data_IF_581012705581
#
_entry.id   IF_581012705581
#
_cell.length_a   1.000
_cell.length_b   1.000
_cell.length_c   1.000
_cell.angle_alpha   90.00
_cell.angle_beta   90.00
_cell.angle_gamma   90.00
#
_symmetry.space_group_name_H-M   'P 1'
#
loop_
_entity.id
_entity.type
_entity.pdbx_description
1 polymer ?
#
# COMPACT_ATOMS: atom_id res chain seq x y z
N UNK A 1 -7.00 -3.70 16.70
CA UNK A 1 -5.81 -3.50 16.25
C UNK A 1 -4.85 -2.21 16.46
N UNK A 2 -5.24 -1.17 17.20
CA UNK A 2 -4.42 -0.20 18.31
C UNK A 2 -3.60 -1.08 19.35
N UNK A 3 -4.29 -1.49 20.17
CA UNK A 3 -3.93 -2.37 21.43
C UNK A 3 -2.90 -3.31 21.21
N UNK A 4 -3.38 -4.17 19.97
CA UNK A 4 -2.12 -4.86 19.89
C UNK A 4 -0.68 -4.61 19.27
N UNK A 5 -1.20 -3.68 18.55
CA UNK A 5 0.39 -2.87 18.05
C UNK A 5 0.94 -2.13 19.06
N UNK A 6 0.03 -1.73 19.70
CA UNK A 6 0.92 -0.63 21.49
C UNK A 6 1.46 -2.03 21.73
N UNK A 7 0.21 -3.06 22.40
CA UNK A 7 1.10 -4.05 23.77
C UNK A 7 2.47 -4.79 22.65
N UNK A 8 2.67 -4.71 21.51
CA UNK A 8 3.87 -5.32 20.52
C UNK A 8 4.89 -4.59 20.13
N UNK A 9 4.82 -3.18 20.68
CA UNK A 9 5.56 -2.39 20.53
C UNK A 9 6.16 -2.06 22.23
N UNK A 10 5.38 -2.40 23.01
CA UNK A 10 5.88 -2.03 23.91
C UNK A 10 6.73 -2.97 24.79
N UNK A 11 6.91 -4.60 24.16
CA UNK A 11 7.18 -5.21 24.36
C UNK A 11 8.50 -5.09 23.48
N UNK A 12 8.82 -4.44 22.47
CA UNK A 12 9.77 -4.08 21.59
C UNK A 12 10.02 -2.94 21.68
N UNK A 13 10.33 -1.99 22.44
CA UNK A 13 10.64 -0.85 22.28
C UNK A 13 11.89 0.22 21.39
N UNK A 14 12.82 -0.78 20.61
CA UNK A 14 13.69 -0.56 19.93
C UNK A 14 13.32 -0.87 18.53
N UNK A 15 12.06 -1.20 18.18
CA UNK A 15 11.48 -1.27 16.79
C UNK A 15 11.51 -0.17 15.97
N UNK A 16 12.11 -0.44 14.74
CA UNK A 16 12.35 0.66 14.25
C UNK A 16 11.43 0.40 12.79
N UNK A 17 11.23 -0.42 12.54
CA UNK A 17 10.56 -1.13 11.16
C UNK A 17 9.25 -1.70 11.15
N UNK A 18 7.93 -1.04 11.02
CA UNK A 18 6.72 -1.95 10.93
C UNK A 18 5.90 -2.19 9.91
N UNK A 19 5.90 -3.35 9.64
CA UNK A 19 5.55 -4.24 8.26
C UNK A 19 3.94 -4.21 8.01
N UNK A 20 2.98 -3.78 7.12
CA UNK A 20 1.47 -3.96 7.44
C UNK A 20 1.36 -4.84 6.32
N UNK A 21 0.48 -5.62 6.44
CA UNK A 21 -0.10 -6.86 5.57
C UNK A 21 -1.23 -6.49 4.70
N UNK A 22 -1.73 -4.89 4.87
CA UNK A 22 -2.91 -4.67 3.91
C UNK A 22 -2.86 -3.03 3.72
N UNK A 23 -3.31 -2.24 3.02
CA UNK A 23 -3.75 -0.82 2.59
C UNK A 23 -4.44 -0.48 3.63
N UNK A 24 -5.01 -0.79 4.74
CA UNK A 24 -6.14 -0.27 5.58
C UNK A 24 -5.38 -0.17 6.60
N UNK A 25 -4.67 -1.15 7.37
CA UNK A 25 -3.56 -1.33 8.02
C UNK A 25 -2.63 -0.03 7.94
N UNK A 26 -1.71 0.14 6.65
CA UNK A 26 -0.50 1.16 6.79
C UNK A 26 -1.71 2.41 6.37
N UNK A 27 -2.71 2.43 5.72
CA UNK A 27 -3.11 3.70 5.70
C UNK A 27 -3.61 4.37 7.11
N UNK A 28 -3.82 3.60 8.18
CA UNK A 28 -3.82 3.68 9.47
C UNK A 28 -2.35 4.33 10.40
N UNK A 29 -1.46 4.38 9.84
CA UNK A 29 -0.19 4.26 10.35
C UNK A 29 0.00 5.38 11.40
N UNK A 30 -0.56 6.64 10.94
CA UNK A 30 -0.42 7.94 11.80
C UNK A 30 -1.03 7.45 13.27
N UNK A 31 -2.44 7.16 13.11
CA UNK A 31 -3.00 6.93 13.85
C UNK A 31 -2.35 5.85 15.03
N UNK A 32 -1.71 5.09 14.19
CA UNK A 32 -0.77 3.84 15.40
C UNK A 32 0.38 4.53 15.81
N UNK A 33 0.97 5.26 15.03
CA UNK A 33 2.42 6.05 15.69
C UNK A 33 1.74 6.88 16.76
N UNK A 34 1.34 8.17 16.87
CA UNK A 34 0.59 8.74 17.83
C UNK A 34 0.37 8.06 18.92
N UNK A 35 -0.73 6.79 18.83
CA UNK A 35 -0.71 6.07 19.75
C UNK A 35 0.21 5.64 20.79
N UNK A 36 1.23 5.13 20.11
CA UNK A 36 2.83 5.09 20.95
C UNK A 36 3.31 6.20 21.18
N UNK A 37 2.86 7.12 20.58
CA UNK A 37 3.63 8.59 21.01
C UNK A 37 5.02 8.62 20.00
N UNK A 38 4.85 8.48 19.07
CA UNK A 38 6.35 8.34 17.91
C UNK A 38 5.87 9.56 16.94
N UNK A 39 6.70 10.22 16.18
CA UNK A 39 6.46 10.85 15.72
C UNK A 39 6.89 10.89 13.85
N UNK A 40 6.68 11.39 13.15
CA UNK A 40 6.55 11.20 11.24
C UNK A 40 8.18 10.32 11.28
N UNK A 41 8.74 9.38 10.47
CA UNK A 41 9.98 9.36 10.55
C UNK A 41 11.05 8.25 11.78
N UNK A 42 9.97 8.27 12.76
CA UNK A 42 10.80 7.60 13.65
C UNK A 42 10.78 6.04 13.67
N UNK A 43 9.92 5.73 13.13
CA UNK A 43 9.64 4.29 13.27
C UNK A 43 9.12 4.74 11.61
N UNK A 44 9.86 3.65 10.78
CA UNK A 44 9.70 2.83 9.22
C UNK A 44 8.49 2.24 9.07
N UNK A 45 7.31 2.85 8.39
CA UNK A 45 6.00 1.99 8.89
C UNK A 45 6.21 2.06 6.60
N UNK A 46 6.18 0.63 6.35
CA UNK A 46 6.11 0.19 4.89
C UNK A 46 4.54 -1.09 4.90
N UNK A 47 4.35 -1.57 3.51
CA UNK A 47 3.76 -2.12 3.79
C UNK A 47 2.90 -2.19 2.03
N UNK A 48 1.26 -2.84 1.71
CA UNK A 48 0.79 -2.82 0.57
C UNK A 48 -0.05 -2.08 0.20
N UNK A 49 -0.31 -1.93 -1.12
CA UNK A 49 -1.34 -1.17 -1.88
C UNK A 49 -1.20 0.26 -1.34
N UNK A 50 -1.92 0.69 -2.69
CA UNK A 50 -2.39 2.28 -2.19
C UNK A 50 -3.40 2.65 -2.47
N UNK A 51 -3.76 3.61 -1.27
CA UNK A 51 -5.59 3.80 -0.74
C UNK A 51 -4.88 5.80 -1.70
N UNK A 52 -6.06 6.43 -0.98
CA UNK A 52 -6.41 8.10 -0.22
C UNK A 52 -5.20 7.84 0.81
N UNK A 53 -6.02 6.93 2.23
CA UNK A 53 -5.21 6.77 2.97
C UNK A 53 -3.98 6.57 3.28
N UNK A 54 -3.47 5.79 2.38
CA UNK A 54 -2.23 5.84 2.43
C UNK A 54 -0.94 6.77 1.77
N UNK A 55 -1.80 7.32 0.20
CA UNK A 55 -1.07 8.58 0.12
C UNK A 55 -1.22 9.87 1.32
N UNK A 56 -2.04 10.27 1.94
CA UNK A 56 -2.39 11.27 3.08
C UNK A 56 -1.36 10.85 4.09
N UNK A 57 -0.85 9.79 4.56
CA UNK A 57 0.28 9.11 5.02
C UNK A 57 1.47 9.02 5.03
N UNK A 58 1.75 9.16 3.43
CA UNK A 58 2.64 9.61 2.68
C UNK A 58 2.39 11.08 2.87
N UNK A 59 2.05 12.19 2.90
CA UNK A 59 2.14 13.40 3.08
C UNK A 59 2.75 13.84 3.73
N UNK A 60 1.94 12.92 5.48
CA UNK A 60 2.31 13.58 6.59
C UNK A 60 3.60 12.85 6.55
N UNK A 61 4.68 11.84 5.82
CA UNK A 61 5.94 11.53 6.21
C UNK A 61 5.22 10.35 7.50
N UNK A 62 4.30 9.46 7.79
CA UNK A 62 3.74 8.45 8.59
C UNK A 62 4.16 7.20 7.69
N UNK A 63 4.25 7.28 6.54
CA UNK A 63 4.69 5.92 5.55
C UNK A 63 5.63 6.22 4.54
N UNK A 64 6.89 5.42 4.50
CA UNK A 64 7.85 5.20 4.07
C UNK A 64 7.85 4.92 2.32
N UNK A 65 7.05 3.40 2.39
CA UNK A 65 7.51 2.36 1.24
C UNK A 65 6.07 1.76 1.48
N UNK A 66 5.37 1.49 0.36
CA UNK A 66 4.27 0.45 -0.45
C UNK A 66 4.50 -0.17 -1.21
N UNK A 67 4.21 -1.50 -1.73
CA UNK A 67 4.19 -2.04 -2.68
C UNK A 67 3.07 -2.03 -2.96
N UNK A 68 2.90 -1.61 -4.43
CA UNK A 68 1.40 -1.28 -5.61
C UNK A 68 1.20 -2.11 -5.76
N UNK A 69 0.05 -3.09 -5.45
CA UNK A 69 -0.20 -4.21 -6.44
C UNK A 69 -0.99 -3.84 -8.03
N UNK A 70 -1.50 -3.01 -7.75
CA UNK A 70 -2.47 -2.32 -8.67
C UNK A 70 -4.06 -3.10 -9.18
N UNK A 71 -4.30 -3.20 -8.12
CA UNK A 71 -5.76 -4.00 -8.09
C UNK A 71 -6.88 -3.41 -8.96
N UNK A 72 -6.80 -2.21 -9.53
CA UNK A 72 -7.50 -1.76 -11.20
C UNK A 72 -6.78 -2.50 -11.85
N UNK A 73 -5.84 -2.92 -12.30
CA UNK A 73 -5.36 -3.93 -13.57
C UNK A 73 -5.65 -5.38 -12.93
N UNK A 74 -5.80 -5.87 -11.76
CA UNK A 74 -6.12 -6.90 -11.26
C UNK A 74 -7.25 -7.62 -11.71
N UNK A 75 -7.94 -6.85 -11.78
CA UNK A 75 -9.73 -7.08 -12.13
C UNK A 75 -10.03 -6.45 -13.97
N UNK A 76 -9.36 -5.50 -14.34
CA UNK A 76 -9.29 -5.12 -15.85
C UNK A 76 -8.78 -5.97 -16.85
N UNK A 77 -7.32 -6.28 -16.76
CA UNK A 77 -6.42 -7.20 -17.83
C UNK A 77 -6.91 -9.19 -17.74
N UNK A 78 -7.53 -9.11 -16.52
CA UNK A 78 -8.46 -10.68 -16.66
C UNK A 78 -9.58 -11.07 -17.74
N UNK A 79 -10.49 -9.55 -17.73
CA UNK A 79 -11.44 -9.72 -18.34
C UNK A 79 -11.23 -9.53 -19.72
N UNK A 80 -10.02 -8.54 -19.96
CA UNK A 80 -9.77 -8.19 -21.45
C UNK A 80 -9.05 -9.75 -21.92
N UNK A 81 -8.14 -10.34 -21.54
CA UNK A 81 -7.61 -11.63 -22.02
C UNK A 81 -8.61 -12.25 -22.06
N UNK A 82 -9.79 -12.63 -21.23
CA UNK A 82 -11.34 -13.63 -21.39
C UNK A 82 -11.67 -13.37 -22.70
N UNK A 83 -11.88 -12.20 -22.61
CA UNK A 83 -12.62 -11.70 -23.88
C UNK A 83 -12.01 -11.77 -25.05
N UNK A 84 -10.28 -11.48 -25.62
CA UNK A 84 -9.73 -11.49 -26.60
C UNK A 84 -9.77 -13.08 -26.81
N UNK A 85 -9.39 -13.94 -26.07
CA UNK A 85 -8.94 -15.40 -26.22
C UNK A 85 -10.58 -15.63 -26.43
N UNK A 86 -11.56 -15.84 -26.09
CA UNK A 86 -13.32 -16.44 -26.41
C UNK A 86 -13.57 -15.58 -27.71
N UNK A 87 -13.32 -14.51 -28.42
CA UNK A 87 -13.47 -13.94 -29.23
C UNK A 87 -12.61 -14.16 -30.56
N UNK A 88 -11.16 -13.89 -30.01
CA UNK A 88 -10.37 -14.02 -31.36
C UNK A 88 -9.29 -15.35 -31.14
N UNK A 89 -9.61 -16.12 -30.15
CA UNK A 89 -8.73 -17.44 -29.82
C UNK A 89 -7.18 -16.90 -29.52
N UNK A 90 -7.18 -15.55 -29.22
CA UNK A 90 -5.13 -15.09 -28.44
C UNK A 90 -5.17 -16.85 -27.04
N UNK A 91 -3.77 -16.81 -27.43
CA UNK A 91 -3.59 -17.40 -26.05
C UNK A 91 -3.66 -16.24 -24.76
N UNK A 92 -3.51 -16.98 -23.86
CA UNK A 92 -3.78 -16.53 -22.04
C UNK A 92 -2.95 -15.43 -22.25
N UNK A 93 -2.77 -13.93 -21.40
CA UNK A 93 -2.41 -12.96 -21.17
C UNK A 93 -1.50 -13.52 -19.97
N UNK A 94 -0.26 -13.37 -19.41
CA UNK A 94 0.25 -12.70 -18.63
C UNK A 94 0.71 -11.90 -17.60
N UNK A 95 0.27 -11.15 -16.87
CA UNK A 95 0.89 -9.83 -16.37
C UNK A 95 1.11 -9.77 -14.51
N UNK A 96 2.30 -9.50 -14.33
CA UNK A 96 2.90 -8.70 -13.29
C UNK A 96 2.24 -7.57 -12.73
N UNK A 97 1.61 -7.48 -11.89
CA UNK A 97 1.17 -6.46 -10.96
C UNK A 97 1.75 -5.72 -9.91
N UNK A 98 2.02 -6.52 -9.59
CA UNK A 98 2.88 -6.57 -8.06
C UNK A 98 4.53 -5.89 -8.02
N UNK A 99 5.19 -5.40 -9.20
CA UNK A 99 6.52 -5.49 -9.45
C UNK A 99 6.60 -3.67 -8.81
N UNK A 100 5.45 -3.40 -8.67
CA UNK A 100 5.61 -1.66 -8.23
C UNK A 100 5.92 -1.29 -6.96
N UNK A 101 7.19 -0.82 -6.67
CA UNK A 101 7.40 -0.23 -5.23
C UNK A 101 6.87 1.52 -5.44
N UNK A 102 6.51 2.21 -4.83
CA UNK A 102 6.14 3.78 -4.33
C UNK A 102 6.70 3.83 -2.71
N UNK A 103 7.64 4.97 -2.91
CA UNK A 103 8.20 5.48 -1.56
C UNK A 103 8.39 6.71 -1.65
N UNK A 104 8.64 7.07 -0.87
CA UNK A 104 8.24 9.17 -0.58
C UNK A 104 9.22 9.83 -1.90
N UNK A 105 9.83 8.82 -2.44
CA UNK A 105 10.34 10.06 -3.72
C UNK A 105 9.19 9.97 -5.58
N UNK A 106 8.90 8.93 -5.38
CA UNK A 106 7.85 8.81 -6.20
C UNK A 106 6.02 8.74 -5.89
N UNK A 107 6.00 9.22 -4.63
CA UNK A 107 4.47 8.96 -4.42
C UNK A 107 3.53 9.59 -5.13
N UNK A 108 3.95 10.91 -5.21
CA UNK A 108 3.19 11.97 -6.03
C UNK A 108 2.78 11.54 -7.26
N UNK A 109 3.46 10.97 -7.82
CA UNK A 109 3.28 10.35 -9.12
C UNK A 109 2.65 8.98 -9.37
N UNK A 110 1.62 8.47 -8.24
CA UNK A 110 0.33 7.60 -8.41
C UNK A 110 -0.66 7.98 -7.56
N UNK A 111 -0.59 9.62 -6.89
CA UNK A 111 -1.48 9.93 -5.91
C UNK A 111 -2.61 10.47 -6.39
N UNK A 112 -3.03 10.45 -7.89
CA UNK A 112 -3.99 11.51 -8.47
C UNK A 112 -5.09 9.94 -8.65
N UNK A 113 -4.39 9.29 -9.35
CA UNK A 113 -4.94 7.58 -9.93
C UNK A 113 -5.19 7.20 -8.30
N UNK A 114 -4.15 7.23 -7.22
CA UNK A 114 -4.74 6.14 -6.33
C UNK A 114 -5.99 6.71 -5.44
N UNK A 115 -6.08 8.51 -5.35
CA UNK A 115 -7.48 8.89 -4.76
C UNK A 115 -8.27 8.40 -5.93
N UNK A 116 -8.33 8.53 -7.38
CA UNK A 116 -9.43 8.04 -8.47
C UNK A 116 -9.90 6.76 -8.34
N UNK A 117 -9.06 5.96 -7.65
CA UNK A 117 -9.33 4.47 -7.96
C UNK A 117 -8.99 3.40 -8.75
N UNK A 118 -8.07 4.46 -9.40
CA UNK A 118 -7.71 3.42 -10.24
C UNK A 118 -6.32 2.74 -10.06
N UNK A 119 -5.89 2.32 -8.74
CA UNK A 119 -4.84 2.07 -8.22
C UNK A 119 -4.96 1.42 -6.88
#
# INVERSE_FOLDING_TARGET
MIDSLTAAFLSELETKLIVYSGGQQLGAAEMYMEAIGKKPGEVYNIGFDTSPAVIDAFDKGYVQLTSDQQPFLQGYLPILSLCLTKIYGFGPMFNDTGAGFVDTNNYKNVAEWAIKGYR
#
